data_IF_454616172085
#
_entry.id   IF_454616172085
#
_cell.length_a   1.000
_cell.length_b   1.000
_cell.length_c   1.000
_cell.angle_alpha   90.00
_cell.angle_beta   90.00
_cell.angle_gamma   90.00
#
_symmetry.space_group_name_H-M   'P 1'
#
loop_
_entity.id
_entity.type
_entity.pdbx_description
1 polymer ?
#
# COMPACT_ATOMS: atom_id res chain seq x y z
N UNK A 1 14.58 5.92 12.76
CA UNK A 1 13.89 5.49 12.39
C UNK A 1 12.57 6.06 12.00
N UNK A 2 12.50 7.54 12.51
CA UNK A 2 12.04 8.56 12.23
C UNK A 2 12.79 9.47 10.56
N UNK A 3 13.94 9.46 10.57
CA UNK A 3 13.84 9.87 9.34
C UNK A 3 13.85 9.44 7.76
N UNK A 4 13.41 7.79 8.12
CA UNK A 4 13.45 7.05 6.80
C UNK A 4 12.03 6.97 6.94
N UNK A 5 11.06 7.13 8.11
CA UNK A 5 9.50 7.47 7.63
C UNK A 5 9.08 8.35 6.84
N UNK A 6 10.05 9.47 7.53
CA UNK A 6 9.67 11.23 7.00
C UNK A 6 10.22 11.13 4.93
N UNK A 7 11.43 10.47 4.79
CA UNK A 7 11.27 10.11 3.57
C UNK A 7 10.45 9.65 2.65
N UNK A 8 10.05 8.33 3.22
CA UNK A 8 9.02 7.51 2.81
C UNK A 8 7.69 7.88 2.37
N UNK A 9 7.26 8.49 3.66
CA UNK A 9 5.82 8.85 3.99
C UNK A 9 5.48 9.64 4.12
N UNK A 10 6.43 10.77 4.34
CA UNK A 10 5.73 12.61 5.16
C UNK A 10 5.73 12.49 6.41
N UNK A 11 5.52 13.84 6.55
CA UNK A 11 5.59 14.25 8.19
C UNK A 11 4.27 13.73 8.74
N UNK A 12 2.80 13.63 7.98
CA UNK A 12 1.55 13.90 8.82
C UNK A 12 1.60 12.48 9.07
N UNK A 13 2.16 11.11 7.91
CA UNK A 13 2.32 9.74 8.33
C UNK A 13 2.84 9.62 9.32
N UNK A 14 4.03 10.13 9.82
CA UNK A 14 4.98 9.99 10.73
C UNK A 14 4.19 10.13 12.02
N UNK A 15 3.52 11.51 12.00
CA UNK A 15 2.70 12.10 13.50
C UNK A 15 1.60 10.99 13.74
N UNK A 16 0.96 10.45 12.83
CA UNK A 16 -0.33 9.69 12.65
C UNK A 16 0.70 8.02 13.39
N UNK A 17 1.73 7.66 12.85
CA UNK A 17 1.77 6.47 13.48
C UNK A 17 2.63 6.65 15.17
N UNK A 18 2.79 8.30 15.42
CA UNK A 18 4.39 8.24 16.81
C UNK A 18 2.62 8.18 18.02
N UNK A 19 1.85 8.81 17.27
CA UNK A 19 0.15 9.02 18.47
C UNK A 19 -0.32 7.61 18.33
N UNK A 20 -0.20 6.82 17.82
CA UNK A 20 -0.66 5.75 18.27
C UNK A 20 0.02 4.53 18.25
N UNK A 21 1.32 4.45 18.24
CA UNK A 21 2.33 3.36 18.48
C UNK A 21 4.10 4.12 18.61
N UNK A 22 4.28 3.15 19.35
CA UNK A 22 5.84 3.04 19.38
C UNK A 22 6.56 3.09 18.63
N UNK A 23 6.95 3.47 17.94
CA UNK A 23 7.74 3.47 16.73
C UNK A 23 9.17 3.09 17.14
N UNK A 24 9.98 3.30 18.10
CA UNK A 24 11.07 2.87 18.63
C UNK A 24 10.92 1.96 18.94
N UNK A 25 10.05 1.53 19.48
CA UNK A 25 9.89 0.02 20.46
C UNK A 25 10.66 -1.03 19.52
N UNK A 26 11.36 -1.91 20.05
CA UNK A 26 12.04 -3.10 19.05
C UNK A 26 10.95 -3.97 18.82
N UNK A 27 9.75 -3.92 19.38
CA UNK A 27 8.74 -5.07 19.13
C UNK A 27 7.94 -4.02 17.80
N UNK A 28 8.29 -3.59 17.07
CA UNK A 28 7.17 -2.03 16.03
C UNK A 28 8.32 -2.81 15.17
N UNK A 29 7.84 -3.43 14.08
CA UNK A 29 8.59 -3.84 12.65
C UNK A 29 8.05 -3.13 11.48
N UNK A 30 8.46 -1.94 10.76
CA UNK A 30 8.26 -1.05 10.06
C UNK A 30 8.81 -1.22 9.00
N UNK A 31 8.15 -1.45 7.73
CA UNK A 31 8.72 -1.99 6.45
C UNK A 31 7.71 -1.12 5.29
N UNK A 32 8.31 -0.92 4.15
CA UNK A 32 7.59 -0.81 3.08
C UNK A 32 7.60 -1.69 2.23
N UNK A 33 6.60 -2.65 1.72
CA UNK A 33 6.35 -3.78 0.69
C UNK A 33 5.72 -3.75 0.20
N UNK A 34 5.46 -4.39 -1.20
CA UNK A 34 4.61 -5.06 -1.79
C UNK A 34 3.83 -6.87 -1.73
N UNK A 35 5.26 -7.22 -1.21
CA UNK A 35 5.69 -8.57 -1.23
C UNK A 35 5.20 -9.10 -0.01
N UNK A 36 4.40 -10.48 -0.03
CA UNK A 36 4.54 -11.04 1.34
C UNK A 36 5.69 -12.16 1.35
N UNK A 37 6.61 -12.04 0.44
CA UNK A 37 7.92 -12.86 1.02
C UNK A 37 8.68 -12.07 1.63
N UNK A 38 8.38 -11.14 2.19
CA UNK A 38 9.11 -9.81 2.97
C UNK A 38 8.67 -10.13 4.38
N UNK A 39 7.20 -10.54 4.46
CA UNK A 39 7.01 -10.58 5.75
C UNK A 39 7.68 -12.14 6.07
N UNK A 40 6.93 -13.26 5.29
CA UNK A 40 7.37 -14.42 5.35
C UNK A 40 8.36 -14.64 6.00
N UNK A 41 9.40 -14.04 5.83
CA UNK A 41 11.04 -13.94 6.07
C UNK A 41 11.28 -13.58 7.59
N UNK A 42 10.00 -12.44 8.27
CA UNK A 42 10.56 -12.26 9.57
C UNK A 42 10.27 -13.41 10.54
N UNK A 43 10.74 -13.55 11.69
CA UNK A 43 10.80 -14.57 12.81
C UNK A 43 9.20 -14.29 12.89
N UNK A 44 8.46 -15.45 14.20
CA UNK A 44 7.32 -15.93 14.18
C UNK A 44 7.28 -15.04 15.59
N UNK A 45 5.95 -14.37 15.83
CA UNK A 45 5.52 -13.69 16.95
C UNK A 45 6.62 -12.93 17.77
N UNK A 46 7.76 -12.29 16.74
CA UNK A 46 8.70 -11.64 17.20
C UNK A 46 8.09 -9.93 17.62
N UNK A 47 7.66 -9.26 16.53
CA UNK A 47 6.99 -8.13 16.54
C UNK A 47 5.56 -8.20 16.57
N UNK A 48 5.00 -7.44 17.83
CA UNK A 48 3.84 -7.21 18.60
C UNK A 48 3.56 -6.21 17.45
N UNK A 49 4.01 -4.94 16.69
CA UNK A 49 3.62 -4.76 15.88
C UNK A 49 4.30 -4.34 14.21
N UNK A 50 3.09 -4.38 13.49
CA UNK A 50 3.69 -4.61 12.19
C UNK A 50 3.29 -3.11 10.88
N UNK A 51 3.95 -2.28 10.59
CA UNK A 51 3.62 -1.14 10.09
C UNK A 51 4.28 -1.29 8.56
N UNK A 52 3.34 -1.46 7.59
CA UNK A 52 3.92 -1.44 5.82
C UNK A 52 3.38 0.41 5.68
N UNK A 53 4.24 0.80 5.15
CA UNK A 53 4.09 2.31 4.84
C UNK A 53 4.14 2.13 3.25
N UNK A 54 4.20 1.11 2.84
CA UNK A 54 3.24 0.71 1.31
C UNK A 54 1.92 0.47 0.75
N UNK A 55 1.52 1.28 -0.17
CA UNK A 55 0.10 1.32 -0.31
C UNK A 55 -0.53 -0.04 -0.45
N UNK A 56 -1.12 -0.36 0.23
CA UNK A 56 -2.32 -2.01 0.32
C UNK A 56 -2.63 -2.18 -1.06
N UNK A 57 -3.31 -1.03 -1.84
CA UNK A 57 -3.86 -1.12 -2.56
C UNK A 57 -2.87 -1.66 -3.97
N UNK A 58 -1.79 -1.64 -4.12
CA UNK A 58 -1.16 -2.20 -4.73
C UNK A 58 -0.06 -3.34 -4.43
N UNK A 59 -0.92 -4.19 -3.70
CA UNK A 59 -0.44 -5.50 -3.10
C UNK A 59 -1.62 -6.54 -3.88
N UNK A 60 -0.95 -7.22 -4.58
CA UNK A 60 -1.24 -8.32 -5.26
C UNK A 60 -2.32 -9.44 -3.67
N UNK A 61 -2.82 -9.81 -4.20
CA UNK A 61 -3.60 -10.94 -3.12
C UNK A 61 -4.15 -10.51 -1.85
N UNK A 62 -3.91 -9.31 -1.81
CA UNK A 62 -4.02 -8.43 -0.21
C UNK A 62 -4.83 -9.31 1.10
N UNK A 63 -5.52 -10.94 0.69
CA UNK A 63 -6.00 -11.42 1.80
C UNK A 63 -5.06 -12.11 1.98
N UNK A 64 -3.95 -12.69 0.99
CA UNK A 64 -2.75 -13.77 1.49
C UNK A 64 -1.98 -12.82 2.06
N UNK A 65 -2.00 -11.49 1.36
CA UNK A 65 -0.87 -10.74 2.56
C UNK A 65 -1.12 -10.69 3.95
N UNK A 66 -2.14 -9.93 4.24
CA UNK A 66 -2.60 -9.84 5.15
C UNK A 66 -2.41 -11.43 6.05
N UNK A 67 -3.11 -12.28 5.71
CA UNK A 67 -2.80 -13.94 6.24
C UNK A 67 -1.49 -13.84 6.78
N UNK A 68 -0.02 -13.76 6.12
CA UNK A 68 1.07 -13.69 6.63
C UNK A 68 1.26 -12.54 7.61
N UNK A 69 1.12 -11.42 7.33
CA UNK A 69 1.36 -10.67 8.53
C UNK A 69 0.52 -11.08 9.91
N UNK A 70 -0.36 -11.92 9.89
CA UNK A 70 -1.29 -12.28 10.73
C UNK A 70 -0.93 -13.91 11.68
N UNK A 71 -0.16 -14.19 10.78
CA UNK A 71 0.53 -15.49 11.16
C UNK A 71 2.10 -15.25 11.89
N UNK A 72 2.16 -14.07 12.29
CA UNK A 72 3.84 -13.78 12.55
C UNK A 72 3.89 -12.66 13.54
N UNK A 73 2.53 -12.15 13.73
CA UNK A 73 1.86 -11.05 14.86
C UNK A 73 1.57 -11.73 16.23
N UNK A 74 1.74 -11.90 17.26
CA UNK A 74 1.25 -12.28 18.54
C UNK A 74 0.19 -12.01 18.71
N UNK A 75 -1.07 -13.00 20.07
CA UNK A 75 -2.25 -11.97 19.97
C UNK A 75 -1.77 -10.64 20.37
N UNK A 76 -3.15 -10.02 20.21
CA UNK A 76 -3.16 -8.44 20.76
C UNK A 76 -1.74 -7.28 20.47
N UNK A 77 -1.50 -7.81 18.90
CA UNK A 77 -0.35 -7.33 18.28
C UNK A 77 -1.44 -6.51 17.20
N UNK A 78 -0.65 -5.19 16.52
CA UNK A 78 -1.16 -4.47 15.20
C UNK A 78 -0.71 -4.47 14.43
N UNK A 79 -1.40 -4.73 13.32
CA UNK A 79 -1.22 -4.32 11.41
C UNK A 79 -1.71 -3.15 11.35
N UNK A 80 -0.90 -2.17 10.90
CA UNK A 80 -1.14 -1.28 10.41
C UNK A 80 -0.94 -0.89 8.41
N UNK A 81 -1.00 -0.18 8.26
CA UNK A 81 -1.01 0.21 6.58
C UNK A 81 -1.67 1.02 6.12
N UNK A 82 -1.67 1.39 4.62
CA UNK A 82 -1.56 2.57 4.15
C UNK A 82 -2.62 2.32 2.97
N UNK A 83 -3.88 2.83 2.91
CA UNK A 83 -5.03 2.63 1.89
C UNK A 83 -5.56 3.82 0.92
N UNK A 84 -4.79 3.59 -0.33
CA UNK A 84 -5.99 5.30 -1.05
C UNK A 84 -7.95 4.33 -1.60
N UNK A 85 -8.49 5.66 -0.60
CA UNK A 85 -9.85 5.23 -1.03
C UNK A 85 -10.45 5.95 -2.13
N UNK A 86 -11.03 4.93 -2.79
CA UNK A 86 -11.86 5.52 -4.56
C UNK A 86 -12.35 6.61 -4.42
N UNK A 87 -12.76 7.35 -3.48
CA UNK A 87 -13.22 8.97 -3.10
C UNK A 87 -11.78 9.69 -3.44
N UNK A 88 -10.63 9.51 -2.65
CA UNK A 88 -9.21 10.07 -2.81
C UNK A 88 -8.77 10.02 -4.28
N UNK A 89 -9.03 8.95 -4.71
CA UNK A 89 -8.35 8.85 -6.12
C UNK A 89 -9.14 9.40 -7.54
N UNK A 90 -10.62 9.61 -7.06
CA UNK A 90 -11.53 10.35 -8.05
C UNK A 90 -11.41 11.69 -7.93
N UNK A 91 -11.22 12.59 -6.51
CA UNK A 91 -10.64 13.68 -6.29
C UNK A 91 -9.85 13.99 -6.82
N UNK A 92 -7.97 13.60 -6.88
CA UNK A 92 -6.81 13.56 -7.41
C UNK A 92 -7.16 13.39 -9.09
N UNK A 93 -8.15 12.72 -9.72
CA UNK A 93 -7.77 12.74 -11.33
C UNK A 93 -8.69 13.91 -11.69
N UNK A 94 -9.66 14.48 -10.75
CA UNK A 94 -10.88 15.91 -10.87
C UNK A 94 -10.11 16.93 -10.72
N UNK A 95 -8.90 16.96 -9.96
CA UNK A 95 -7.99 17.77 -9.66
C UNK A 95 -6.87 18.35 -11.22
N UNK A 96 -6.42 16.90 -11.38
CA UNK A 96 -5.29 17.19 -12.28
C UNK A 96 -5.61 17.01 -13.72
N UNK A 97 -7.22 16.80 -14.00
CA UNK A 97 -7.72 17.03 -15.24
C UNK A 97 -8.68 17.99 -15.81
N UNK A 98 -9.03 18.91 -16.47
CA UNK A 98 -10.16 19.83 -17.09
C UNK A 98 -11.12 19.37 -17.14
N UNK A 99 -12.16 19.75 -16.12
CA UNK A 99 -13.54 19.08 -15.87
C UNK A 99 -14.17 18.40 -17.46
N UNK A 100 -14.08 18.49 -18.34
CA UNK A 100 -14.64 18.51 -19.44
C UNK A 100 -13.96 16.77 -20.62
N UNK A 101 -12.48 16.90 -20.19
CA UNK A 101 -11.79 15.46 -20.63
C UNK A 101 -11.62 14.39 -19.15
N UNK A 102 -11.86 14.95 -18.02
CA UNK A 102 -11.67 14.06 -17.15
C UNK A 102 -12.62 12.93 -16.97
N UNK A 103 -13.99 12.98 -17.50
CA UNK A 103 -14.63 11.99 -17.87
C UNK A 103 -14.23 10.53 -18.65
N UNK A 104 -13.73 11.38 -19.94
CA UNK A 104 -13.61 10.59 -21.05
C UNK A 104 -12.04 9.98 -20.68
N UNK A 105 -10.99 10.35 -19.80
CA UNK A 105 -9.77 9.65 -19.68
C UNK A 105 -10.25 8.56 -18.44
N UNK A 106 -11.27 9.22 -17.47
CA UNK A 106 -11.32 8.35 -16.62
C UNK A 106 -12.05 6.60 -17.04
N UNK A 107 -12.92 6.54 -17.83
CA UNK A 107 -13.53 5.65 -18.86
C UNK A 107 -12.56 4.81 -19.32
N UNK A 108 -11.43 5.75 -20.25
CA UNK A 108 -10.31 4.88 -20.87
C UNK A 108 -9.42 4.64 -19.69
N UNK A 109 -9.00 5.30 -19.07
CA UNK A 109 -8.61 4.70 -18.01
C UNK A 109 -8.74 3.61 -17.18
N UNK A 110 -10.14 3.18 -16.62
CA UNK A 110 -11.30 2.60 -16.27
C UNK A 110 -11.06 1.12 -17.47
N UNK A 111 -11.06 1.05 -18.61
CA UNK A 111 -11.16 0.23 -19.72
C UNK A 111 -9.40 -0.62 -19.42
N UNK A 112 -8.64 0.23 -19.69
CA UNK A 112 -7.32 -0.39 -19.55
C UNK A 112 -6.20 -0.69 -18.53
N UNK A 113 -7.04 -0.53 -17.07
CA UNK A 113 -7.06 -1.01 -16.14
C UNK A 113 -7.58 -2.05 -15.22
N UNK A 114 -8.74 -2.76 -15.79
CA UNK A 114 -9.87 -3.22 -15.21
C UNK A 114 -10.01 -4.18 -16.43
N UNK A 115 -10.51 -4.07 -17.47
CA UNK A 115 -10.52 -4.79 -18.31
C UNK A 115 -9.56 -5.55 -19.61
N UNK A 116 -8.37 -4.54 -20.25
CA UNK A 116 -7.22 -5.72 -20.14
C UNK A 116 -6.54 -6.33 -19.91
N UNK A 117 -6.22 -6.51 -18.28
CA UNK A 117 -5.48 -6.88 -17.77
C UNK A 117 -6.16 -8.29 -17.90
N UNK A 118 -7.70 -8.68 -17.80
CA UNK A 118 -8.29 -9.89 -18.17
C UNK A 118 -8.35 -10.53 -19.41
N UNK A 119 -7.54 -9.90 -20.41
CA UNK A 119 -7.19 -10.10 -21.78
C UNK A 119 -6.04 -11.49 -22.07
N UNK A 120 -5.08 -11.02 -21.18
CA UNK A 120 -3.94 -11.79 -21.85
C UNK A 120 -2.80 -12.29 -21.10
N UNK A 121 -2.08 -13.56 -21.19
CA UNK A 121 -0.91 -13.37 -19.53
C UNK A 121 0.27 -13.03 -19.97
N UNK A 122 0.85 -12.16 -20.70
CA UNK A 122 2.08 -11.26 -21.55
C UNK A 122 2.04 -10.13 -21.24
N UNK A 123 1.02 -9.18 -20.75
CA UNK A 123 0.95 -8.13 -21.26
C UNK A 123 1.15 -7.36 -19.21
N UNK A 124 1.68 -8.05 -18.30
CA UNK A 124 1.58 -7.81 -16.93
C UNK A 124 2.47 -6.81 -16.55
N UNK A 125 3.57 -6.81 -17.52
CA UNK A 125 4.89 -6.26 -16.84
C UNK A 125 5.09 -4.85 -17.16
N UNK A 126 4.73 -4.95 -18.73
CA UNK A 126 4.68 -3.07 -19.37
C UNK A 126 3.85 -2.27 -18.47
N UNK A 127 2.24 -2.83 -18.46
CA UNK A 127 1.37 -2.11 -17.85
C UNK A 127 2.16 -1.11 -16.83
N UNK A 128 2.76 -2.38 -15.63
CA UNK A 128 2.69 -1.84 -14.12
C UNK A 128 4.08 -0.49 -14.09
N UNK A 129 4.62 -0.35 -15.09
CA UNK A 129 5.91 0.49 -15.87
C UNK A 129 4.95 1.96 -15.93
N UNK A 130 3.94 1.71 -16.82
CA UNK A 130 3.46 2.98 -16.81
C UNK A 130 2.46 3.55 -16.29
N UNK A 131 2.24 3.21 -14.92
CA UNK A 131 1.41 3.49 -13.60
C UNK A 131 1.98 3.76 -12.74
N UNK A 132 2.99 4.16 -12.59
CA UNK A 132 3.43 4.49 -11.53
C UNK A 132 3.94 6.30 -11.38
N UNK A 133 2.68 7.11 -11.57
CA UNK A 133 2.83 8.05 -11.24
C UNK A 133 2.56 8.52 -9.29
#
# INVERSE_FOLDING_TARGET
>A
MKDLILQESGQEVYEFLNRHLSIDDPKTFVISTTTRFNINKQPDSTYKNIVNLHKINDIRYVNKFFESINAKIPENGLCLGFAETKNMRKKRIREKYPPVMNISLYVVDFIVKRIFPKFGPYQKESTFSLLRD
#
